data_IF_526337853112
#
_entry.id   IF_526337853112
#
_cell.length_a   1.000
_cell.length_b   1.000
_cell.length_c   1.000
_cell.angle_alpha   90.00
_cell.angle_beta   90.00
_cell.angle_gamma   90.00
#
_symmetry.space_group_name_H-M   'P 1'
#
loop_
_entity.id
_entity.type
_entity.pdbx_description
1 polymer ?
#
# COMPACT_ATOMS: atom_id res chain seq x y z
N UNK A 1 -2.21 27.95 8.18
CA UNK A 1 -1.66 28.97 9.21
C UNK A 1 -2.31 29.97 9.53
N UNK A 2 -2.91 29.58 10.80
CA UNK A 2 -4.02 30.63 11.42
C UNK A 2 -3.89 30.64 12.91
N UNK A 3 -3.43 31.89 13.65
CA UNK A 3 -3.57 32.21 14.71
C UNK A 3 -3.09 31.49 16.02
N UNK A 4 -2.21 31.57 16.41
CA UNK A 4 -1.59 32.01 17.79
C UNK A 4 -2.66 32.46 18.84
N UNK A 5 -2.92 32.47 19.94
CA UNK A 5 -3.57 32.76 21.54
C UNK A 5 -2.83 32.01 22.29
N UNK A 6 -2.05 32.72 23.15
CA UNK A 6 -1.22 32.00 24.65
C UNK A 6 -2.60 32.26 26.07
N UNK A 7 -2.46 31.59 26.45
CA UNK A 7 -2.95 31.82 27.75
C UNK A 7 -2.46 30.87 28.95
N UNK A 8 -1.70 31.34 29.56
CA UNK A 8 -0.91 31.02 30.68
C UNK A 8 -1.31 31.48 32.23
N UNK A 9 -1.91 30.19 33.01
CA UNK A 9 -2.42 30.43 34.20
C UNK A 9 -1.79 29.29 34.74
N UNK A 10 -0.54 29.44 35.47
CA UNK A 10 -0.50 28.93 36.87
C UNK A 10 -1.06 29.39 37.78
N UNK A 11 -2.04 29.07 38.85
CA UNK A 11 -2.31 29.58 39.69
C UNK A 11 -2.67 28.00 40.84
N UNK A 12 -1.94 27.74 41.44
CA UNK A 12 -1.83 26.82 42.68
C UNK A 12 -3.24 27.17 43.60
N UNK A 13 -3.84 26.00 43.75
CA UNK A 13 -4.89 25.72 44.78
C UNK A 13 -4.80 24.66 45.23
N UNK A 14 -4.96 24.05 46.59
CA UNK A 14 -4.57 22.91 46.88
C UNK A 14 -3.77 21.45 47.00
N UNK A 15 -2.75 21.57 47.77
CA UNK A 15 -2.52 20.34 48.22
C UNK A 15 -3.30 19.77 49.24
N UNK A 16 -4.58 18.64 48.53
CA UNK A 16 -5.03 17.94 49.08
C UNK A 16 -4.14 16.41 49.01
N UNK A 17 -3.35 16.24 49.82
CA UNK A 17 -3.20 14.89 49.83
C UNK A 17 -3.83 14.08 50.73
N UNK A 18 -4.87 13.71 49.28
CA UNK A 18 -5.84 12.01 49.76
C UNK A 18 -5.17 11.20 49.26
N UNK A 19 -4.28 10.45 49.77
CA UNK A 19 -3.48 9.12 49.55
C UNK A 19 -4.61 8.18 48.80
N UNK A 20 -4.98 8.23 47.75
CA UNK A 20 -5.77 6.80 47.26
C UNK A 20 -4.45 6.80 46.28
N UNK A 21 -3.01 5.83 46.73
CA UNK A 21 -2.45 5.07 46.07
C UNK A 21 -3.20 3.82 45.94
N UNK A 22 -3.71 3.90 44.55
CA UNK A 22 -4.17 3.25 43.68
C UNK A 22 -3.18 2.19 43.16
N UNK A 23 -2.99 0.99 44.29
CA UNK A 23 -2.23 0.30 44.13
C UNK A 23 -2.59 -0.43 43.22
N UNK A 24 -1.89 0.03 41.97
CA UNK A 24 -1.64 -0.76 41.05
C UNK A 24 -0.82 -2.30 41.50
N UNK A 25 -2.20 -3.20 41.23
CA UNK A 25 -1.40 -4.34 41.76
C UNK A 25 -0.55 -5.10 40.96
N UNK A 26 0.25 -5.00 41.68
CA UNK A 26 1.47 -5.82 40.94
C UNK A 26 1.47 -7.28 41.40
N UNK A 27 0.53 -7.64 40.24
CA UNK A 27 1.07 -9.70 40.35
C UNK A 27 2.31 -9.86 39.60
N UNK A 28 2.95 -10.11 40.79
CA UNK A 28 4.37 -10.76 40.11
C UNK A 28 4.04 -12.51 39.80
N UNK A 29 4.04 -12.04 38.08
CA UNK A 29 3.68 -13.50 37.09
C UNK A 29 5.04 -14.06 37.33
N UNK A 30 5.51 -15.28 37.98
CA UNK A 30 5.90 -15.88 37.69
C UNK A 30 6.51 -16.70 35.99
N UNK A 31 5.39 -16.61 35.26
CA UNK A 31 5.50 -16.50 33.74
C UNK A 31 5.41 -15.46 33.13
N UNK A 32 5.58 -15.21 31.94
CA UNK A 32 5.72 -14.11 31.31
C UNK A 32 5.24 -13.98 29.60
N UNK A 33 4.72 -13.50 28.76
CA UNK A 33 3.93 -13.16 27.82
C UNK A 33 5.28 -12.14 26.82
N UNK A 34 5.64 -12.83 26.07
CA UNK A 34 6.61 -12.29 24.83
C UNK A 34 5.92 -12.49 23.65
N UNK A 35 5.72 -11.44 22.97
CA UNK A 35 5.42 -10.78 21.39
C UNK A 35 6.80 -10.50 20.71
N UNK A 36 6.78 -11.00 19.37
CA UNK A 36 7.49 -10.98 18.13
C UNK A 36 7.55 -9.11 17.73
N UNK A 37 6.27 -8.32 17.38
CA UNK A 37 5.83 -7.57 17.10
C UNK A 37 4.87 -6.51 18.30
N UNK A 38 5.05 -5.19 18.36
CA UNK A 38 4.46 -4.37 19.20
C UNK A 38 3.56 -3.30 18.11
N UNK A 39 4.31 -2.96 16.35
CA UNK A 39 3.69 -2.07 15.49
C UNK A 39 3.82 -2.54 14.47
N UNK A 40 2.92 -2.88 13.42
CA UNK A 40 3.11 -3.28 11.71
C UNK A 40 2.11 -2.45 11.33
N UNK A 41 2.63 -2.08 9.71
CA UNK A 41 2.15 -1.78 9.15
C UNK A 41 1.83 -2.65 7.68
N UNK A 42 0.57 -3.02 7.13
CA UNK A 42 0.45 -3.27 5.50
C UNK A 42 0.39 -2.64 5.02
N UNK A 43 0.10 -2.52 3.87
CA UNK A 43 -0.92 -2.60 2.43
C UNK A 43 -2.34 -3.61 2.90
N UNK A 44 -3.13 -3.03 1.95
CA UNK A 44 -4.54 -4.01 2.28
C UNK A 44 -4.12 -5.16 1.36
N UNK A 45 -4.92 -6.31 2.05
CA UNK A 45 -4.04 -7.28 1.54
C UNK A 45 -3.44 -8.21 1.90
N UNK A 46 -2.29 -7.24 2.47
CA UNK A 46 -0.96 -8.12 2.63
C UNK A 46 -1.22 -8.84 4.28
N UNK A 47 -0.26 -9.41 4.72
CA UNK A 47 -0.38 -10.71 5.80
C UNK A 47 0.73 -10.07 6.80
N UNK A 48 1.02 -10.35 7.97
CA UNK A 48 1.96 -10.66 8.84
C UNK A 48 1.68 -11.77 9.97
N UNK A 49 2.69 -12.37 10.60
CA UNK A 49 2.49 -13.09 11.36
C UNK A 49 2.85 -12.57 12.80
N UNK A 50 2.53 -12.22 13.73
CA UNK A 50 2.91 -12.24 15.34
C UNK A 50 2.86 -13.32 15.52
N UNK A 51 4.29 -13.87 16.11
CA UNK A 51 4.61 -14.79 16.97
C UNK A 51 4.16 -14.33 18.52
N UNK A 52 4.02 -15.27 19.38
CA UNK A 52 3.80 -14.50 21.19
C UNK A 52 3.89 -16.55 21.20
N UNK A 53 4.23 -16.09 22.76
CA UNK A 53 4.86 -17.50 23.33
C UNK A 53 4.94 -16.94 24.86
N UNK A 54 3.83 -17.97 25.55
CA UNK A 54 3.91 -17.89 27.37
C UNK A 54 5.11 -18.81 27.58
N UNK A 55 5.72 -18.13 28.90
CA UNK A 55 7.42 -18.79 29.49
C UNK A 55 7.59 -19.84 29.59
N UNK A 56 6.11 -20.89 30.15
CA UNK A 56 5.58 -22.12 30.64
C UNK A 56 5.49 -23.14 29.24
N UNK A 57 5.36 -22.58 28.27
CA UNK A 57 5.50 -23.83 26.88
C UNK A 57 4.10 -24.63 26.94
N UNK A 58 2.74 -24.29 27.67
CA UNK A 58 1.87 -24.95 28.13
C UNK A 58 0.66 -24.22 27.83
N UNK A 59 0.94 -23.09 28.28
CA UNK A 59 -0.72 -21.92 28.38
C UNK A 59 -0.53 -21.14 27.04
N UNK A 60 -1.99 -21.83 26.48
CA UNK A 60 -2.35 -21.08 25.19
C UNK A 60 -2.22 -19.67 25.21
N UNK A 61 -1.93 -19.24 23.97
CA UNK A 61 -1.53 -17.73 23.44
C UNK A 61 -3.29 -17.63 22.67
N UNK A 62 -4.02 -16.47 23.25
CA UNK A 62 -5.08 -16.05 21.97
C UNK A 62 -5.01 -14.72 21.63
N UNK A 63 -5.22 -14.62 20.67
CA UNK A 63 -5.42 -13.36 19.64
C UNK A 63 -6.61 -12.68 19.68
N UNK A 64 -7.07 -11.71 19.10
CA UNK A 64 -7.67 -10.59 18.74
C UNK A 64 -8.00 -9.55 18.27
N UNK A 65 -8.27 -8.70 17.13
CA UNK A 65 -8.43 -7.57 16.89
C UNK A 65 -9.43 -6.97 17.19
N UNK A 66 -9.42 -5.61 17.59
CA UNK A 66 -10.34 -4.91 18.21
C UNK A 66 -11.23 -3.84 16.87
N UNK A 67 -10.52 -4.40 15.85
CA UNK A 67 -11.22 -3.65 14.24
C UNK A 67 -11.01 -5.04 13.46
N UNK A 68 -11.64 -5.79 13.07
CA UNK A 68 -11.93 -6.75 11.92
C UNK A 68 -12.21 -6.04 10.69
N UNK A 69 -12.80 -4.59 10.49
CA UNK A 69 -12.82 -4.38 9.16
C UNK A 69 -11.45 -3.27 9.32
N UNK A 70 -11.02 -2.88 9.90
CA UNK A 70 -9.84 -2.62 9.69
C UNK A 70 -8.50 -3.89 9.12
N UNK A 71 -8.12 -4.95 10.80
CA UNK A 71 -7.55 -6.13 10.21
C UNK A 71 -7.73 -7.23 11.23
N UNK A 72 -8.00 -8.58 10.50
CA UNK A 72 -8.68 -9.25 11.10
C UNK A 72 -7.06 -10.44 11.66
N UNK A 73 -7.05 -11.48 12.62
CA UNK A 73 -6.04 -12.26 13.07
C UNK A 73 -6.44 -13.60 13.33
N UNK A 74 -5.80 -14.69 12.96
CA UNK A 74 -6.33 -16.05 13.17
C UNK A 74 -5.70 -16.85 14.52
N UNK A 75 -5.99 -17.56 14.93
CA UNK A 75 -5.55 -18.04 15.74
C UNK A 75 -3.99 -18.91 15.88
N UNK A 76 -3.28 -18.52 14.56
CA UNK A 76 -2.03 -18.95 14.39
C UNK A 76 -0.79 -17.22 14.78
N UNK A 77 -1.92 -16.46 14.65
CA UNK A 77 -1.29 -15.36 15.03
C UNK A 77 -1.29 -14.62 13.27
N UNK A 78 -1.59 -14.89 12.64
CA UNK A 78 -1.52 -14.12 11.32
C UNK A 78 -2.45 -12.94 11.16
N UNK A 79 -2.09 -12.46 10.93
CA UNK A 79 -2.23 -10.96 10.61
C UNK A 79 -3.08 -10.62 9.24
N UNK A 80 -4.26 -10.30 8.91
CA UNK A 80 -4.63 -9.63 7.67
C UNK A 80 -5.04 -8.79 7.43
N UNK A 81 -4.53 -7.60 6.47
CA UNK A 81 -4.66 -6.79 6.60
C UNK A 81 -6.17 -6.32 5.59
N UNK A 82 -7.25 -5.55 5.85
CA UNK A 82 -8.83 -5.84 5.50
C UNK A 82 -9.05 -4.36 4.53
N UNK A 83 -8.85 -2.89 5.82
CA UNK A 83 -9.44 -1.96 5.39
C UNK A 83 -8.67 -0.86 6.08
N UNK A 84 -8.54 0.24 4.99
CA UNK A 84 -7.61 1.33 5.37
C UNK A 84 -7.54 1.86 7.29
N UNK A 85 -6.96 2.41 8.08
CA UNK A 85 -7.25 2.82 9.81
C UNK A 85 -6.05 2.06 10.58
N UNK A 86 -6.33 2.00 11.58
CA UNK A 86 -5.74 1.72 12.20
C UNK A 86 -6.43 0.86 13.70
N UNK A 87 -6.08 -0.16 13.96
CA UNK A 87 -6.47 -0.98 15.11
C UNK A 87 -5.76 -1.83 15.69
N UNK A 88 -5.80 -2.06 17.34
CA UNK A 88 -4.94 -3.06 17.46
C UNK A 88 -5.35 -4.77 17.64
N UNK A 89 -4.25 -5.30 17.40
CA UNK A 89 -3.94 -6.70 17.61
C UNK A 89 -3.81 -7.04 19.72
N UNK A 90 -5.02 -7.63 20.25
CA UNK A 90 -4.35 -7.71 21.83
C UNK A 90 -4.58 -9.43 21.44
N UNK A 91 -3.10 -9.73 22.46
CA UNK A 91 -2.69 -11.21 23.00
C UNK A 91 -2.07 -11.08 24.09
N UNK A 92 -3.71 -12.16 24.89
CA UNK A 92 -3.85 -12.61 25.82
C UNK A 92 -2.97 -14.46 26.38
N UNK A 93 -2.45 -14.33 27.56
CA UNK A 93 -2.02 -15.73 27.88
C UNK A 93 -1.54 -15.38 29.26
N UNK A 94 -1.87 -16.74 29.90
CA UNK A 94 -1.66 -16.53 31.88
C UNK A 94 -2.39 -15.42 32.78
N UNK A 95 -3.07 -14.55 31.80
CA UNK A 95 -3.82 -13.46 32.68
C UNK A 95 -3.03 -12.33 32.53
N UNK A 96 -1.92 -12.18 31.59
CA UNK A 96 -1.27 -11.22 30.78
C UNK A 96 -1.86 -10.92 29.45
N UNK A 97 -2.01 -9.46 28.98
CA UNK A 97 -1.72 -8.90 27.87
C UNK A 97 -0.86 -7.84 27.60
N UNK A 98 -0.38 -8.37 25.99
CA UNK A 98 0.45 -7.17 25.11
C UNK A 98 -0.81 -6.82 24.21
N UNK A 99 0.17 -5.89 23.26
CA UNK A 99 -0.93 -5.14 22.20
C UNK A 99 0.29 -5.06 21.12
N UNK A 100 -0.55 -5.33 19.81
CA UNK A 100 0.47 -4.58 18.63
C UNK A 100 -0.57 -3.91 17.97
N UNK A 101 -0.09 -2.98 18.13
CA UNK A 101 -0.62 -1.46 17.08
C UNK A 101 -0.54 -1.83 15.45
N UNK A 102 -1.52 -1.78 14.65
CA UNK A 102 -2.30 -2.04 13.21
C UNK A 102 -2.40 -0.74 12.53
N UNK A 103 -1.38 -0.40 11.63
CA UNK A 103 -1.77 0.42 10.65
C UNK A 103 -2.10 -0.08 9.65
N UNK A 104 -2.82 -0.18 8.16
CA UNK A 104 -3.50 -0.48 6.97
C UNK A 104 -3.88 0.89 6.51
N UNK A 105 -2.78 0.58 5.32
CA UNK A 105 -3.08 2.12 4.25
C UNK A 105 -3.72 0.91 3.20
N UNK A 106 -4.23 2.17 2.32
CA UNK A 106 -4.83 1.29 0.79
C UNK A 106 -4.60 2.62 -0.53
N UNK A 107 -2.85 2.36 -0.71
CA UNK A 107 -2.80 3.34 -1.74
C UNK A 107 -3.42 3.47 -2.98
N UNK A 108 -3.44 4.50 -3.31
CA UNK A 108 -4.91 4.81 -5.00
C UNK A 108 -3.44 5.10 -5.80
N UNK A 109 -3.68 4.07 -6.34
CA UNK A 109 -2.69 3.66 -7.64
C UNK A 109 -3.82 4.54 -9.05
N UNK A 110 -3.11 5.33 -9.63
CA UNK A 110 -3.47 6.15 -10.95
C UNK A 110 -2.61 6.14 -11.97
N UNK A 111 -3.01 5.55 -13.22
CA UNK A 111 -1.79 5.88 -14.76
C UNK A 111 -2.75 6.27 -15.43
N UNK A 112 -1.84 7.16 -16.79
CA UNK A 112 -2.13 7.95 -17.64
C UNK A 112 -0.89 7.30 -19.10
N UNK A 113 -1.20 7.08 -19.82
CA UNK A 113 -0.39 6.52 -21.35
C UNK A 113 -0.34 8.38 -21.68
N UNK A 114 0.76 8.47 -22.29
CA UNK A 114 1.19 9.60 -22.72
C UNK A 114 2.25 9.26 -24.00
N UNK A 115 1.68 9.97 -25.12
CA UNK A 115 2.99 9.42 -26.79
C UNK A 115 2.28 11.34 -27.26
N UNK A 116 3.75 11.45 -28.29
CA UNK A 116 3.84 12.55 -28.83
C UNK A 116 2.91 12.86 -29.87
N UNK A 117 2.16 12.04 -30.64
CA UNK A 117 1.58 11.55 -31.89
C UNK A 117 0.44 10.54 -31.77
N UNK A 118 -0.68 11.00 -32.34
CA UNK A 118 -1.67 10.03 -32.30
C UNK A 118 -2.20 9.53 -33.78
N UNK A 119 -1.50 10.21 -34.74
CA UNK A 119 -1.22 9.29 -35.93
C UNK A 119 0.49 9.61 -36.38
N UNK A 120 0.91 8.17 -36.62
CA UNK A 120 2.66 7.96 -37.09
C UNK A 120 1.98 7.81 -38.99
N UNK A 121 3.19 7.76 -39.79
CA UNK A 121 3.40 7.00 -40.59
C UNK A 121 4.08 6.11 -40.88
N UNK A 122 4.21 5.04 -41.28
CA UNK A 122 4.01 3.45 -41.78
C UNK A 122 5.48 3.73 -41.25
N UNK A 123 6.42 2.74 -40.25
CA UNK A 123 7.81 2.95 -40.14
C UNK A 123 8.46 4.06 -38.89
N UNK A 124 7.46 4.99 -38.81
CA UNK A 124 8.03 5.71 -38.31
C UNK A 124 7.77 5.70 -36.58
N UNK A 125 8.70 6.10 -35.68
CA UNK A 125 9.08 5.63 -34.50
C UNK A 125 8.38 6.60 -33.39
N UNK A 126 7.55 6.05 -32.84
CA UNK A 126 6.99 7.49 -31.33
C UNK A 126 7.66 6.59 -29.72
N UNK A 127 7.85 7.61 -29.05
CA UNK A 127 7.82 7.29 -27.51
C UNK A 127 6.49 7.10 -26.78
N UNK A 128 6.21 6.31 -26.36
CA UNK A 128 4.94 5.96 -25.05
C UNK A 128 5.17 5.81 -24.23
N UNK A 129 5.08 6.70 -23.35
CA UNK A 129 5.02 6.29 -21.47
C UNK A 129 3.88 6.22 -20.65
N UNK A 130 4.13 5.31 -20.27
CA UNK A 130 2.40 5.18 -18.67
C UNK A 130 3.54 6.10 -17.89
N UNK A 131 2.30 7.09 -17.13
CA UNK A 131 3.01 7.88 -15.85
C UNK A 131 1.61 6.96 -14.56
N UNK A 132 2.49 6.76 -14.30
CA UNK A 132 2.28 5.89 -12.65
C UNK A 132 2.16 6.72 -11.54
N UNK A 133 1.31 7.23 -10.68
CA UNK A 133 1.29 7.60 -9.20
C UNK A 133 0.93 6.69 -8.41
N UNK A 134 1.31 7.03 -7.06
CA UNK A 134 1.30 6.00 -6.16
C UNK A 134 0.48 7.40 -5.03
N UNK A 135 -0.42 7.31 -4.46
CA UNK A 135 -0.92 8.67 -3.44
C UNK A 135 -0.25 10.31 -4.56
N UNK A 136 -1.00 10.05 -5.55
CA UNK A 136 -0.21 11.63 -6.28
C UNK A 136 0.84 11.49 -6.57
N UNK A 137 2.22 10.92 -5.99
CA UNK A 137 3.16 10.72 -6.43
C UNK A 137 4.09 10.05 -7.41
N UNK A 138 4.54 10.55 -8.79
CA UNK A 138 5.08 9.78 -9.92
C UNK A 138 5.95 8.60 -9.19
N UNK A 139 5.91 7.62 -9.94
CA UNK A 139 6.67 6.22 -9.55
C UNK A 139 7.09 5.37 -10.42
N UNK A 140 8.54 5.01 -10.55
CA UNK A 140 8.26 3.78 -11.72
C UNK A 140 8.03 2.57 -11.06
N UNK A 141 6.84 1.28 -12.24
CA UNK A 141 6.50 0.24 -12.32
C UNK A 141 7.15 -0.78 -12.91
N UNK A 142 7.07 -2.28 -12.50
CA UNK A 142 7.28 -2.90 -13.80
C UNK A 142 5.90 -2.96 -15.06
N UNK A 143 5.74 -2.57 -15.58
CA UNK A 143 4.82 -2.57 -17.32
C UNK A 143 4.81 -3.80 -17.90
N UNK A 144 3.31 -4.05 -17.57
CA UNK A 144 2.95 -4.84 -18.93
C UNK A 144 2.30 -4.51 -20.09
N UNK A 145 3.07 -4.15 -21.38
CA UNK A 145 2.71 -3.88 -22.49
C UNK A 145 2.10 -5.04 -23.31
N UNK A 146 0.90 -4.77 -23.21
CA UNK A 146 0.13 -5.33 -24.77
C UNK A 146 -0.23 -4.34 -26.28
N UNK A 147 -0.20 -5.48 -27.29
CA UNK A 147 -0.88 -4.55 -28.60
C UNK A 147 -2.04 -5.42 -29.42
N UNK A 148 -2.58 -4.62 -29.92
CA UNK A 148 -4.22 -5.41 -30.80
C UNK A 148 -3.09 -6.19 -31.63
N UNK A 149 -1.85 -5.67 -32.43
CA UNK A 149 -1.41 -6.35 -33.10
C UNK A 149 -0.24 -6.41 -33.61
N UNK A 150 0.54 -7.50 -32.90
CA UNK A 150 2.05 -7.55 -32.98
C UNK A 150 2.41 -8.10 -34.18
N UNK A 151 2.18 -8.79 -35.20
CA UNK A 151 2.51 -9.36 -35.82
C UNK A 151 3.03 -8.11 -37.09
N UNK A 152 2.21 -6.42 -36.97
CA UNK A 152 1.89 -5.36 -37.96
C UNK A 152 3.04 -4.43 -37.09
N UNK A 153 3.52 -4.57 -35.83
CA UNK A 153 4.21 -3.56 -35.00
C UNK A 153 5.73 -4.26 -34.76
N UNK A 154 6.25 -2.98 -34.15
CA UNK A 154 7.51 -3.73 -32.99
C UNK A 154 7.57 -3.00 -32.05
N UNK A 155 7.96 -3.24 -31.66
CA UNK A 155 7.82 -2.72 -29.76
C UNK A 155 9.34 -2.77 -29.10
N UNK A 156 10.05 -2.06 -28.93
CA UNK A 156 11.31 -2.06 -28.07
C UNK A 156 10.97 -0.99 -26.32
N UNK A 157 11.42 -1.81 -25.41
CA UNK A 157 11.36 -1.32 -24.13
C UNK A 157 12.62 -0.57 -24.07
N UNK A 158 12.59 0.81 -23.38
CA UNK A 158 13.58 1.55 -23.39
C UNK A 158 14.20 1.33 -21.49
N UNK A 159 12.63 1.75 -21.03
CA UNK A 159 12.51 1.29 -19.54
C UNK A 159 11.75 1.34 -18.92
N UNK A 160 11.32 0.49 -18.06
CA UNK A 160 10.61 0.10 -17.13
C UNK A 160 8.94 0.70 -17.72
N UNK A 161 8.47 1.81 -18.00
CA UNK A 161 7.49 2.48 -17.75
C UNK A 161 7.29 3.31 -19.18
N UNK A 162 8.56 3.10 -20.69
CA UNK A 162 8.58 3.71 -21.96
C UNK A 162 8.95 2.76 -23.22
N UNK A 163 8.45 2.90 -23.74
CA UNK A 163 8.46 1.62 -25.16
C UNK A 163 8.61 2.25 -26.32
N UNK A 164 9.35 2.10 -27.22
CA UNK A 164 9.46 2.61 -28.65
C UNK A 164 8.29 2.05 -29.56
N UNK A 165 7.45 2.40 -29.79
CA UNK A 165 6.60 1.99 -30.73
C UNK A 165 6.34 1.99 -32.24
N UNK A 166 6.65 1.23 -33.32
CA UNK A 166 6.42 0.99 -34.42
C UNK A 166 5.83 0.51 -35.47
N UNK A 167 4.66 1.34 -36.20
CA UNK A 167 3.58 0.52 -36.65
C UNK A 167 4.18 0.10 -38.07
N UNK A 168 4.44 -0.95 -38.78
CA UNK A 168 4.49 -1.79 -39.60
C UNK A 168 3.84 -2.05 -40.83
N UNK A 169 2.64 -1.69 -40.71
CA UNK A 169 1.23 -1.53 -41.62
C UNK A 169 0.08 -0.05 -41.34
N UNK A 170 -0.16 -0.24 -42.43
CA UNK A 170 -1.15 0.77 -42.08
C UNK A 170 -2.48 0.24 -41.44
N UNK A 171 -3.20 1.10 -40.51
CA UNK A 171 -4.13 0.51 -39.14
C UNK A 171 -4.45 1.14 -37.94
N UNK A 172 -4.98 0.82 -36.86
CA UNK A 172 -5.24 1.24 -35.77
C UNK A 172 -4.99 0.32 -34.77
N UNK A 173 -3.69 0.73 -33.81
CA UNK A 173 -3.23 0.00 -33.32
C UNK A 173 -3.70 0.50 -31.74
N UNK A 174 -4.09 -0.62 -30.60
CA UNK A 174 -4.51 -0.16 -29.27
C UNK A 174 -3.28 -0.82 -28.32
N UNK A 175 -2.60 0.27 -27.55
CA UNK A 175 -1.61 0.15 -26.83
C UNK A 175 -2.14 -0.18 -25.53
N UNK A 176 -2.23 -1.15 -24.61
CA UNK A 176 -2.55 -1.25 -23.07
C UNK A 176 -0.73 -1.52 -22.71
N UNK A 177 -1.31 -0.92 -21.67
CA UNK A 177 -0.33 -0.72 -20.42
C UNK A 177 -0.94 -1.64 -18.73
N UNK A 178 -0.37 -2.71 -18.30
CA UNK A 178 -1.33 -3.08 -16.74
C UNK A 178 -0.02 -2.71 -16.15
N UNK A 179 -0.20 -2.50 -14.67
CA UNK A 179 1.23 -1.93 -13.74
C UNK A 179 0.24 -1.64 -12.54
N UNK A 180 0.88 -2.71 -11.57
CA UNK A 180 0.04 -2.41 -9.69
C UNK A 180 -1.68 -2.33 -9.88
N UNK A 181 -1.99 -2.11 -9.58
CA UNK A 181 -3.17 -1.88 -9.70
C UNK A 181 -4.24 -1.31 -11.22
N UNK A 182 -3.83 -0.65 -11.88
CA UNK A 182 -3.78 0.04 -12.93
C UNK A 182 -3.85 -0.56 -14.08
N UNK A 183 -4.81 -0.32 -15.37
CA UNK A 183 -5.29 -0.96 -16.57
C UNK A 183 -5.58 0.58 -17.34
N UNK A 184 -4.74 0.97 -18.28
CA UNK A 184 -5.05 2.01 -19.66
C UNK A 184 -4.51 1.72 -20.97
N UNK A 185 -5.62 2.41 -21.53
CA UNK A 185 -5.05 2.18 -22.74
C UNK A 185 -5.09 3.26 -24.08
N UNK A 186 -4.49 3.70 -25.26
CA UNK A 186 -4.33 4.61 -25.89
C UNK A 186 -4.37 3.60 -27.12
N UNK A 187 -4.74 4.63 -28.34
CA UNK A 187 -5.15 3.83 -29.92
C UNK A 187 -4.08 5.00 -30.59
N UNK A 188 -3.34 4.18 -31.47
CA UNK A 188 -2.50 5.54 -32.38
C UNK A 188 -2.80 4.75 -33.44
N UNK A 189 -2.43 5.57 -34.10
CA UNK A 189 -3.07 5.52 -36.30
C UNK A 189 -2.13 5.02 -36.58
N UNK A 190 -1.56 4.49 -37.78
CA UNK A 190 -0.51 4.00 -38.60
C UNK A 190 -1.07 4.55 -40.09
N UNK A 191 -0.51 5.21 -40.22
CA UNK A 191 -1.11 5.81 -42.19
C UNK A 191 0.18 5.56 -43.15
N UNK A 192 0.00 5.76 -44.59
CA UNK A 192 0.35 5.65 -45.59
C UNK A 192 1.73 6.61 -45.58
N UNK A 193 2.73 6.51 -45.99
CA UNK A 193 3.59 7.60 -46.04
C UNK A 193 2.76 8.25 -47.29
N UNK A 194 2.52 8.97 -47.55
CA UNK A 194 2.01 10.45 -48.61
C UNK A 194 2.94 10.73 -49.31
N UNK A 195 3.00 10.29 -50.41
CA UNK A 195 3.98 10.63 -52.09
C UNK A 195 4.00 11.93 -51.70
N UNK A 196 4.65 12.68 -51.50
CA UNK A 196 4.77 14.11 -52.10
C UNK A 196 5.11 14.09 -53.59
N UNK A 197 4.16 14.12 -54.65
CA UNK A 197 3.85 14.47 -55.90
C UNK A 197 4.92 15.87 -56.36
#
# INVERSE_FOLDING_TARGET
>A
MKKLLIFLLVLSMSLFMCSCQESANNKEYKYFLTVSDTVITLEKNEQAVITAQYSDNKTAVSFLSTDASVANVNSNGTVSAVGEGTCYIVISAGGQEKTCFVTVLDPVYTAQIVYPEETLIVGAKTNVVVLIYRDGVKINADVDWTVSDFNNCDIQELDNNTIVFTGLKEGEYTLKADANKCSVECVLRVVAQGVND
#
